data_IF_999096812063
#
_entry.id   IF_999096812063
#
_cell.length_a   1.000
_cell.length_b   1.000
_cell.length_c   1.000
_cell.angle_alpha   90.00
_cell.angle_beta   90.00
_cell.angle_gamma   90.00
#
_symmetry.space_group_name_H-M   'P 1'
#
loop_
_entity.id
_entity.type
_entity.pdbx_description
1 polymer ?
#
# COMPACT_ATOMS: atom_id res chain seq x y z
N UNK A 1 -8.14 -25.14 14.27
CA UNK A 1 -7.92 -23.41 13.73
C UNK A 1 -8.09 -24.01 12.47
N UNK A 2 -9.06 -23.07 11.50
CA UNK A 2 -9.06 -23.70 9.84
C UNK A 2 -8.14 -22.24 9.39
N UNK A 3 -6.98 -22.46 8.50
CA UNK A 3 -5.69 -21.90 8.06
C UNK A 3 -7.09 -21.52 6.79
N UNK A 4 -6.47 -20.10 6.70
CA UNK A 4 -6.95 -19.25 5.02
C UNK A 4 -5.63 -18.71 4.57
N UNK A 5 -6.04 -18.90 3.17
CA UNK A 5 -4.60 -18.50 2.11
C UNK A 5 -4.92 -16.98 2.29
N UNK A 6 -3.24 -16.56 2.30
CA UNK A 6 -3.25 -15.17 2.49
C UNK A 6 -3.97 -14.12 1.23
N UNK A 7 -4.83 -13.41 1.68
CA UNK A 7 -5.61 -12.16 0.90
C UNK A 7 -4.80 -11.03 1.09
N UNK A 8 -4.42 -10.76 -0.43
CA UNK A 8 -3.42 -9.33 -0.31
C UNK A 8 -4.54 -8.43 -0.52
N UNK A 9 -5.44 -8.32 -0.66
CA UNK A 9 -6.38 -6.94 -1.48
C UNK A 9 -7.26 -7.52 -0.61
N UNK A 10 -7.49 -7.93 1.14
CA UNK A 10 -8.61 -7.79 1.42
C UNK A 10 -9.35 -6.36 1.74
N UNK A 11 -10.42 -6.36 1.57
CA UNK A 11 -12.27 -5.56 1.90
C UNK A 11 -12.84 -5.82 2.12
N UNK A 12 -13.75 -4.67 2.86
CA UNK A 12 -14.85 -4.75 3.55
C UNK A 12 -14.18 -5.16 5.18
N UNK A 13 -15.82 -5.55 5.19
CA UNK A 13 -15.47 -5.98 7.32
C UNK A 13 -14.98 -7.53 7.50
N UNK A 14 -13.68 -8.02 7.14
CA UNK A 14 -13.33 -8.84 7.18
C UNK A 14 -12.83 -9.31 8.29
N UNK A 15 -12.74 -10.99 8.36
CA UNK A 15 -11.62 -11.47 9.22
C UNK A 15 -11.03 -12.28 8.54
N UNK A 16 -9.48 -13.01 9.21
CA UNK A 16 -8.99 -14.21 8.47
C UNK A 16 -7.82 -14.65 9.65
N UNK A 17 -7.82 -15.81 9.18
CA UNK A 17 -6.55 -16.65 10.45
C UNK A 17 -5.89 -17.16 9.82
N UNK A 18 -4.45 -16.94 9.86
CA UNK A 18 -3.49 -16.93 9.11
C UNK A 18 -2.54 -18.37 9.38
N UNK A 19 -2.06 -18.75 9.35
CA UNK A 19 -0.61 -19.93 9.87
C UNK A 19 0.40 -19.18 10.15
N UNK A 20 0.88 -19.46 11.61
CA UNK A 20 1.71 -18.51 12.28
C UNK A 20 3.11 -18.49 11.44
N UNK A 21 3.24 -19.21 10.59
CA UNK A 21 4.48 -19.24 9.82
C UNK A 21 4.34 -19.12 8.16
N UNK A 22 2.98 -18.06 8.11
CA UNK A 22 2.82 -17.80 6.52
C UNK A 22 3.59 -16.54 6.52
N UNK A 23 4.48 -16.21 5.23
CA UNK A 23 5.47 -14.83 5.72
C UNK A 23 4.83 -13.83 5.14
N UNK A 24 4.03 -14.09 4.39
CA UNK A 24 2.92 -12.44 4.07
C UNK A 24 2.41 -12.16 5.43
N UNK A 25 1.48 -13.04 6.05
CA UNK A 25 1.38 -12.17 7.40
C UNK A 25 1.92 -12.31 8.28
N UNK A 26 2.87 -12.58 8.53
CA UNK A 26 3.94 -11.98 9.30
C UNK A 26 4.52 -10.98 8.93
N UNK A 27 4.58 -10.90 7.70
CA UNK A 27 5.35 -9.65 7.67
C UNK A 27 4.26 -8.03 7.54
N UNK A 28 3.12 -8.71 7.30
CA UNK A 28 1.77 -7.70 7.42
C UNK A 28 1.78 -7.09 6.36
N UNK A 29 1.84 -7.85 5.25
CA UNK A 29 1.70 -7.35 3.68
C UNK A 29 0.17 -7.17 3.36
N UNK A 30 0.49 -5.90 2.34
CA UNK A 30 -0.80 -5.48 2.02
C UNK A 30 -1.12 -5.01 0.84
N UNK A 31 -1.56 -5.39 -0.16
CA UNK A 31 -1.90 -4.66 -1.68
C UNK A 31 -2.06 -3.00 -1.49
N UNK A 32 -3.13 -2.94 -0.36
CA UNK A 32 -3.38 -1.46 -0.17
C UNK A 32 -2.36 -0.77 0.22
N UNK A 33 -2.19 0.74 0.31
CA UNK A 33 -1.27 1.59 0.67
C UNK A 33 -1.38 1.73 2.00
N UNK A 34 -1.12 0.50 2.59
CA UNK A 34 -1.48 1.48 4.37
C UNK A 34 -0.21 1.60 5.64
N UNK A 35 -0.45 2.58 6.37
CA UNK A 35 0.84 3.07 7.29
C UNK A 35 0.56 2.49 8.65
N UNK A 36 1.49 2.45 9.50
CA UNK A 36 0.78 2.41 10.91
C UNK A 36 0.25 3.10 11.16
N UNK A 37 -0.43 3.22 12.32
CA UNK A 37 -0.90 3.93 13.22
C UNK A 37 -0.90 3.04 14.86
N UNK A 38 -0.76 4.35 15.94
CA UNK A 38 -0.60 4.22 17.30
C UNK A 38 -2.06 3.83 17.63
N UNK A 39 -2.29 2.94 18.24
CA UNK A 39 -3.47 2.31 18.77
C UNK A 39 -3.14 2.22 20.42
N UNK A 40 -2.13 2.50 21.07
CA UNK A 40 -1.95 2.34 22.22
C UNK A 40 -1.60 1.01 22.72
N UNK A 41 -1.47 -0.43 21.85
CA UNK A 41 -1.57 -1.84 22.49
C UNK A 41 -0.13 -2.19 21.27
N UNK A 42 0.78 -2.58 22.25
CA UNK A 42 2.08 -3.23 21.55
C UNK A 42 1.45 -4.67 20.85
N UNK A 43 0.57 -5.37 21.57
CA UNK A 43 0.15 -6.86 21.24
C UNK A 43 -1.24 -6.69 19.79
N UNK A 44 -1.22 -5.32 19.16
CA UNK A 44 -2.44 -5.25 18.05
C UNK A 44 -1.37 -4.14 17.46
N UNK A 45 -1.11 -4.92 15.96
CA UNK A 45 -0.46 -3.85 14.74
C UNK A 45 -1.64 -3.38 14.18
N UNK A 46 -2.01 -1.99 14.39
CA UNK A 46 -3.02 -1.06 13.70
C UNK A 46 -2.23 -0.45 12.51
N UNK A 47 -2.59 -0.67 11.47
CA UNK A 47 -2.29 -0.16 9.99
C UNK A 47 -3.73 0.39 9.37
N UNK A 48 -3.72 1.76 8.95
CA UNK A 48 -4.63 2.60 7.80
C UNK A 48 -4.91 2.61 6.72
N UNK A 49 -5.37 2.91 5.81
CA UNK A 49 -5.06 3.21 4.72
C UNK A 49 -4.80 4.72 4.16
N UNK A 50 -3.86 4.71 3.38
CA UNK A 50 -3.55 6.19 2.59
C UNK A 50 -4.36 6.63 1.62
N UNK A 51 -4.92 5.73 1.07
CA UNK A 51 -5.45 6.03 -0.18
C UNK A 51 -4.97 5.47 -1.19
N UNK A 52 -4.77 6.18 -2.69
CA UNK A 52 -3.85 5.97 -3.81
C UNK A 52 -3.83 7.54 -4.52
N UNK A 53 -2.55 7.51 -5.08
CA UNK A 53 -2.04 8.50 -5.84
C UNK A 53 -2.55 8.55 -7.42
N UNK A 54 -3.41 9.58 -7.28
CA UNK A 54 -4.02 9.72 -8.76
C UNK A 54 -3.32 10.87 -9.53
N UNK A 55 -4.01 11.14 -10.81
CA UNK A 55 -3.63 12.40 -11.97
C UNK A 55 -5.15 13.21 -11.83
N UNK A 56 -4.67 14.55 -11.29
CA UNK A 56 -5.74 15.74 -11.03
C UNK A 56 -6.45 15.85 -12.36
N UNK A 57 -5.82 15.53 -13.34
CA UNK A 57 -6.86 15.38 -14.99
C UNK A 57 -7.11 14.00 -15.22
N UNK A 58 -6.81 12.83 -14.22
CA UNK A 58 -7.64 12.40 -14.58
C UNK A 58 -7.52 11.45 -15.69
N UNK A 59 -6.70 11.56 -16.38
CA UNK A 59 -6.18 11.19 -17.53
C UNK A 59 -6.22 9.53 -17.94
N UNK A 60 -6.15 8.84 -18.89
CA UNK A 60 -6.31 8.10 -19.50
C UNK A 60 -4.87 7.61 -20.11
N UNK A 61 -4.57 5.92 -19.96
CA UNK A 61 -3.77 5.32 -20.22
C UNK A 61 -4.23 5.02 -21.49
N UNK A 62 -2.94 4.29 -22.72
CA UNK A 62 -3.29 3.44 -23.87
C UNK A 62 -3.77 2.40 -23.82
N UNK A 63 -4.27 1.85 -22.79
CA UNK A 63 -5.35 0.29 -22.56
C UNK A 63 -6.34 0.81 -21.64
N UNK A 64 -7.01 1.92 -21.84
CA UNK A 64 -8.03 2.68 -21.51
C UNK A 64 -7.61 2.62 -19.56
N UNK A 65 -7.14 2.34 -19.00
CA UNK A 65 -6.70 2.36 -17.71
C UNK A 65 -6.24 3.67 -17.17
N UNK A 66 -6.09 4.25 -16.12
CA UNK A 66 -5.42 5.32 -15.17
C UNK A 66 -4.57 5.51 -14.45
N UNK A 67 -4.04 6.58 -14.42
CA UNK A 67 -2.85 6.48 -12.97
C UNK A 67 -3.03 6.27 -11.32
N UNK A 68 -2.69 5.11 -10.93
CA UNK A 68 -3.38 4.62 -9.10
C UNK A 68 -1.63 4.41 -9.37
N UNK A 69 -0.92 5.45 -8.84
CA UNK A 69 0.27 4.77 -8.13
C UNK A 69 0.44 4.97 -6.51
N UNK A 70 1.36 3.60 -6.13
CA UNK A 70 1.02 3.27 -4.46
C UNK A 70 2.39 4.90 -3.92
N UNK A 71 0.75 5.42 -2.92
CA UNK A 71 1.30 6.84 -2.38
C UNK A 71 2.58 6.15 -1.37
N UNK A 72 3.80 6.58 -0.97
CA UNK A 72 5.08 6.98 -0.03
C UNK A 72 4.14 6.45 1.23
N UNK A 73 5.00 5.65 2.17
CA UNK A 73 4.26 5.26 3.66
C UNK A 73 4.85 6.07 4.23
N UNK A 74 6.02 6.94 3.62
CA UNK A 74 6.61 7.52 4.61
C UNK A 74 5.84 9.59 4.31
N UNK A 75 5.38 10.07 5.46
CA UNK A 75 4.31 11.48 4.84
C UNK A 75 5.70 12.48 4.09
N UNK A 76 6.97 12.62 4.55
CA UNK A 76 7.99 13.39 3.69
C UNK A 76 7.86 12.86 2.18
N UNK A 77 7.87 12.24 2.33
CA UNK A 77 8.48 11.07 0.92
C UNK A 77 7.02 11.13 0.05
N UNK A 78 5.43 11.08 0.52
CA UNK A 78 4.38 10.91 0.16
C UNK A 78 3.90 12.49 0.06
N UNK A 79 4.78 13.65 0.61
CA UNK A 79 4.24 15.16 0.46
C UNK A 79 5.49 15.35 -1.04
N UNK A 80 6.31 14.47 -0.87
CA UNK A 80 7.25 15.11 -2.03
C UNK A 80 6.80 14.33 -3.58
N UNK A 81 5.96 13.46 -2.97
CA UNK A 81 5.03 13.02 -4.90
C UNK A 81 3.80 13.93 -4.68
N UNK A 82 3.12 14.15 -4.13
CA UNK A 82 2.22 14.88 -4.59
C UNK A 82 2.66 16.82 -5.00
N UNK A 83 1.72 17.05 -6.13
CA UNK A 83 1.89 18.29 -7.19
C UNK A 83 3.00 18.08 -8.26
N UNK A 84 3.52 17.08 -8.30
CA UNK A 84 4.65 16.40 -9.29
C UNK A 84 3.54 16.23 -10.24
N UNK A 85 4.53 16.17 -11.62
CA UNK A 85 3.65 16.15 -13.33
C UNK A 85 3.27 14.99 -13.13
N UNK A 86 2.19 14.57 -13.54
CA UNK A 86 1.90 13.70 -14.27
C UNK A 86 2.52 12.42 -14.85
N UNK A 87 3.17 11.36 -14.75
CA UNK A 87 4.00 10.71 -15.21
C UNK A 87 3.36 9.87 -16.38
N UNK A 88 2.18 9.67 -16.75
CA UNK A 88 1.74 9.82 -18.45
C UNK A 88 2.19 11.01 -19.24
N UNK A 89 2.84 10.67 -20.23
CA UNK A 89 3.66 12.04 -21.47
C UNK A 89 2.48 12.39 -22.09
N UNK A 90 1.14 11.94 -22.46
CA UNK A 90 0.31 12.30 -22.77
C UNK A 90 -0.15 13.88 -22.48
N UNK A 91 0.07 13.59 -20.92
CA UNK A 91 -0.98 14.21 -19.69
C UNK A 91 0.05 15.77 -18.95
N UNK A 92 0.18 16.62 -20.29
CA UNK A 92 0.88 17.76 -19.86
C UNK A 92 0.21 18.46 -18.55
N UNK A 93 -0.87 18.65 -18.63
CA UNK A 93 -1.02 19.69 -17.30
C UNK A 93 -1.97 18.92 -16.26
N UNK A 94 -1.68 17.70 -16.19
CA UNK A 94 -1.65 16.74 -14.82
C UNK A 94 -0.84 16.98 -13.47
N UNK A 95 -1.28 16.72 -12.45
CA UNK A 95 -0.34 16.55 -11.24
C UNK A 95 -0.78 15.41 -10.47
N UNK A 96 0.18 14.85 -9.55
CA UNK A 96 -0.01 13.71 -9.07
C UNK A 96 -0.48 14.36 -7.49
N UNK A 97 -1.76 13.68 -6.87
CA UNK A 97 -2.49 14.27 -5.70
C UNK A 97 -2.51 12.91 -5.41
N UNK A 98 -3.18 13.16 -3.46
CA UNK A 98 -3.65 11.57 -3.17
C UNK A 98 -5.21 11.84 -3.05
N UNK A 99 -5.64 10.89 -3.54
CA UNK A 99 -7.28 10.40 -3.39
C UNK A 99 -7.33 9.20 -1.68
N UNK A 100 -7.94 10.46 -0.88
CA UNK A 100 -7.59 9.83 0.55
C UNK A 100 -8.36 8.55 0.69
N UNK A 101 -8.47 7.31 1.44
CA UNK A 101 -9.00 6.80 1.75
C UNK A 101 -10.04 6.78 2.69
N UNK A 102 -11.57 7.04 2.40
CA UNK A 102 -12.57 7.16 3.77
C UNK A 102 -13.76 6.17 3.69
N UNK A 103 -13.25 4.91 3.29
CA UNK A 103 -14.23 3.86 3.35
C UNK A 103 -14.83 3.24 4.42
N UNK A 104 -14.64 3.56 5.65
CA UNK A 104 -15.06 3.59 6.89
C UNK A 104 -15.64 5.10 7.66
N UNK A 105 -17.23 4.46 7.31
CA UNK A 105 -17.57 5.89 7.76
C UNK A 105 -17.04 7.59 7.83
N UNK A 106 -16.27 7.70 7.02
CA UNK A 106 -15.54 8.97 6.50
C UNK A 106 -13.91 8.75 7.13
N UNK A 107 -13.60 7.79 7.92
CA UNK A 107 -12.43 7.52 7.93
C UNK A 107 -11.63 6.42 7.01
N UNK A 108 -10.46 6.51 7.12
CA UNK A 108 -9.26 5.58 6.38
C UNK A 108 -10.03 3.57 6.82
N UNK A 109 -9.96 3.03 5.67
CA UNK A 109 -9.91 1.82 6.58
C UNK A 109 -9.06 0.98 6.92
N UNK A 110 -8.95 0.23 7.85
CA UNK A 110 -8.33 -0.22 8.82
C UNK A 110 -7.68 -1.34 9.12
N UNK A 111 -6.76 -1.59 9.10
CA UNK A 111 -5.95 -3.66 9.59
C UNK A 111 -5.82 -3.53 10.56
N UNK A 112 -5.70 -4.77 11.15
CA UNK A 112 -5.72 -5.06 13.17
C UNK A 112 -4.99 -6.40 12.66
N UNK A 113 -4.10 -6.27 12.88
CA UNK A 113 -2.77 -7.80 13.18
C UNK A 113 -2.40 -8.40 14.93
N UNK A 114 -3.07 -9.48 14.79
CA UNK A 114 -2.34 -9.95 16.43
C UNK A 114 -1.76 -11.52 15.82
N UNK A 115 -0.82 -11.49 16.31
CA UNK A 115 0.41 -12.66 16.62
C UNK A 115 0.26 -13.29 17.91
N UNK A 116 0.40 -14.63 17.91
CA UNK A 116 -0.03 -15.98 18.68
C UNK A 116 0.62 -16.89 18.25
N UNK A 117 1.10 -17.96 19.35
CA UNK A 117 1.86 -19.25 18.88
C UNK A 117 1.27 -20.36 17.88
N UNK A 118 0.27 -20.05 17.86
CA UNK A 118 -1.05 -20.84 17.21
C UNK A 118 -1.23 -20.45 15.74
N UNK A 119 -1.29 -18.48 15.70
CA UNK A 119 -1.91 -17.77 14.72
C UNK A 119 -1.68 -16.60 14.54
N UNK A 120 -1.58 -16.43 13.08
CA UNK A 120 -1.74 -14.41 13.27
C UNK A 120 -3.15 -14.39 12.64
N UNK A 121 -3.96 -13.54 13.92
CA UNK A 121 -5.11 -13.10 13.38
C UNK A 121 -4.99 -11.67 12.39
N UNK A 122 -6.27 -11.82 11.71
CA UNK A 122 -6.51 -10.44 10.91
C UNK A 122 -7.65 -10.28 11.00
N UNK A 123 -8.31 -8.20 10.77
CA UNK A 123 -8.90 -7.91 10.90
C UNK A 123 -8.75 -6.84 10.04
N UNK A 124 -10.21 -6.39 8.88
CA UNK A 124 -10.27 -5.61 8.22
C UNK A 124 -11.49 -4.87 8.95
N UNK A 125 -11.57 -3.52 8.79
CA UNK A 125 -12.45 -2.04 9.13
C UNK A 125 -12.84 -1.51 7.88
N UNK A 126 -14.08 -1.23 7.43
CA UNK A 126 -14.57 -0.78 6.41
C UNK A 126 -13.87 -1.38 4.92
N UNK A 127 -14.69 -0.69 3.28
CA UNK A 127 -14.43 -0.93 2.39
C UNK A 127 -13.86 0.34 1.86
N UNK A 128 -12.70 -0.26 0.78
CA UNK A 128 -12.07 0.62 -0.07
C UNK A 128 -12.48 1.52 -1.10
N UNK A 129 -12.97 3.12 -0.93
CA UNK A 129 -13.29 4.38 -1.65
C UNK A 129 -12.78 4.32 -2.73
N UNK A 130 -11.67 3.63 -3.50
CA UNK A 130 -10.56 4.38 -4.33
C UNK A 130 -10.00 3.10 -4.60
N UNK A 131 -9.69 3.45 -5.97
CA UNK A 131 -8.79 2.36 -6.91
C UNK A 131 -7.93 1.62 -6.38
N UNK A 132 -7.66 0.64 -6.39
CA UNK A 132 -6.83 -0.26 -5.99
C UNK A 132 -5.14 0.33 -6.46
N UNK A 133 -4.16 0.72 -5.42
CA UNK A 133 -3.13 1.32 -6.42
C UNK A 133 -2.14 0.37 -6.64
N UNK A 134 -1.03 0.60 -7.53
CA UNK A 134 -0.17 -0.46 -7.67
C UNK A 134 0.22 -1.34 -6.43
N UNK A 135 0.84 -2.54 -7.13
CA UNK A 135 1.03 -3.66 -5.67
C UNK A 135 2.72 -3.05 -5.22
N UNK A 136 3.14 -3.19 -4.65
CA UNK A 136 4.47 -2.80 -3.66
C UNK A 136 5.28 -3.40 -4.57
N UNK A 137 5.47 -4.39 -5.40
CA UNK A 137 6.76 -4.80 -6.14
C UNK A 137 6.07 -4.39 -7.67
N UNK A 138 4.85 -3.91 -7.96
CA UNK A 138 4.75 -3.90 -9.35
C UNK A 138 5.48 -2.24 -9.81
N UNK A 139 6.93 -2.07 -10.61
CA UNK A 139 6.85 -0.83 -11.56
C UNK A 139 6.26 -1.10 -12.63
N UNK A 140 4.82 -1.65 -13.00
CA UNK A 140 4.49 -1.68 -14.46
C UNK A 140 3.80 -0.30 -14.64
N UNK A 141 3.14 0.71 -13.80
CA UNK A 141 3.22 2.18 -14.55
C UNK A 141 4.17 2.69 -14.87
N UNK A 142 5.50 2.66 -14.36
CA UNK A 142 6.61 2.64 -14.94
C UNK A 142 7.30 1.95 -16.51
N UNK A 143 6.73 0.78 -17.15
CA UNK A 143 7.09 0.34 -17.70
C UNK A 143 5.76 0.49 -18.79
N UNK A 144 4.78 0.95 -18.48
CA UNK A 144 3.74 1.24 -19.55
C UNK A 144 3.64 2.79 -19.83
N UNK A 145 4.24 3.63 -19.30
CA UNK A 145 4.68 5.00 -19.53
C UNK A 145 5.75 5.25 -20.47
N UNK A 146 6.73 4.04 -20.79
CA UNK A 146 7.99 4.20 -21.87
C UNK A 146 9.11 5.29 -20.75
N UNK A 147 9.23 5.14 -19.29
CA UNK A 147 10.06 5.43 -18.56
C UNK A 147 11.64 4.98 -19.07
N UNK A 148 12.38 4.91 -20.23
CA UNK A 148 13.64 5.14 -20.16
C UNK A 148 14.67 6.22 -19.63
N UNK A 149 15.08 5.85 -18.38
CA UNK A 149 16.36 6.63 -17.73
C UNK A 149 15.91 7.86 -17.20
N UNK A 150 16.15 7.68 -15.82
CA UNK A 150 17.14 8.46 -15.20
C UNK A 150 17.46 8.60 -13.50
N UNK A 151 18.08 7.58 -12.75
CA UNK A 151 18.39 8.43 -11.15
C UNK A 151 16.95 7.78 -10.07
N UNK A 152 16.37 6.92 -9.61
CA UNK A 152 16.23 6.29 -8.22
C UNK A 152 16.80 5.13 -8.33
N UNK A 153 18.12 4.47 -7.69
CA UNK A 153 18.72 3.15 -7.30
C UNK A 153 17.87 3.65 -6.03
N UNK A 154 16.98 1.84 -6.41
CA UNK A 154 16.12 1.34 -4.78
C UNK A 154 17.42 0.99 -4.01
N UNK A 155 17.68 1.51 -2.75
CA UNK A 155 18.40 1.42 -2.04
C UNK A 155 18.36 -0.38 -1.61
N UNK A 156 19.10 -1.74 -2.28
CA UNK A 156 18.83 -2.50 -2.35
C UNK A 156 19.36 -2.94 -0.48
N UNK A 157 18.59 -2.87 0.40
CA UNK A 157 18.43 -3.40 2.08
C UNK A 157 19.42 -4.11 2.18
N UNK A 158 20.98 -3.86 2.08
CA UNK A 158 21.81 -5.03 2.58
C UNK A 158 22.01 -5.27 4.17
N UNK A 159 21.38 -6.81 4.57
CA UNK A 159 21.56 -7.00 5.69
C UNK A 159 22.91 -7.16 6.16
N UNK A 160 23.03 -6.17 7.11
CA UNK A 160 24.44 -5.92 7.62
C UNK A 160 24.19 -7.05 9.20
N UNK A 161 24.86 -8.55 9.44
CA UNK A 161 25.17 -9.39 9.99
C UNK A 161 25.63 -8.16 10.79
N UNK A 162 25.62 -8.23 12.08
CA UNK A 162 26.21 -7.55 13.28
C UNK A 162 26.58 -8.85 13.93
N UNK A 163 27.65 -9.21 14.00
CA UNK A 163 29.08 -9.92 14.98
C UNK A 163 29.07 -9.39 16.20
N UNK A 164 28.73 -9.78 16.93
CA UNK A 164 29.13 -8.91 18.59
C UNK A 164 29.66 -10.20 19.31
N UNK A 165 30.69 -10.26 19.79
CA UNK A 165 31.90 -10.68 19.97
C UNK A 165 31.24 -12.32 20.78
#
# INVERSE_FOLDING_TARGET
LTYEKFNEWADGHVRHVYHPTDDHARKHISGWAMRNTNNHNVSILKKSCLGVLICTARCKLPNGGQINLRPAICDKARRKQQGRACPNRHCKVGRLEVLPCRGHCGYPVTHYWRHTEKAIFFQAKGNHDHPKPESKTSGETRKMIGATGNGTKGAAAKSKKLSVL
#
